data_IF_609054527905
#
_entry.id   IF_609054527905
#
_cell.length_a   1.000
_cell.length_b   1.000
_cell.length_c   1.000
_cell.angle_alpha   90.00
_cell.angle_beta   90.00
_cell.angle_gamma   90.00
#
_symmetry.space_group_name_H-M   'P 1'
#
loop_
_entity.id
_entity.type
_entity.pdbx_description
1 polymer ?
#
# COMPACT_ATOMS: atom_id res chain seq x y z
N UNK A 1 6.16 -2.21 -33.04
CA UNK A 1 7.57 -1.68 -32.94
C UNK A 1 7.26 -0.34 -32.38
N UNK A 2 7.91 -0.15 -31.02
CA UNK A 2 7.93 0.79 -29.83
C UNK A 2 8.16 2.36 -30.56
N UNK A 3 6.79 3.24 -30.67
CA UNK A 3 6.87 4.70 -31.22
C UNK A 3 7.58 5.10 -30.30
N UNK A 4 9.15 5.95 -30.39
CA UNK A 4 10.25 6.56 -28.96
C UNK A 4 10.01 7.80 -29.89
N UNK A 5 9.93 9.46 -28.75
CA UNK A 5 10.24 10.55 -28.90
C UNK A 5 11.32 10.73 -28.85
N UNK A 6 12.04 12.08 -28.80
CA UNK A 6 13.20 12.34 -28.92
C UNK A 6 13.91 12.36 -27.64
N UNK A 7 13.75 12.40 -26.47
CA UNK A 7 13.95 12.39 -25.18
C UNK A 7 14.41 10.90 -24.91
N UNK A 8 13.38 10.02 -25.32
CA UNK A 8 13.05 8.45 -25.00
C UNK A 8 14.99 8.30 -26.16
N UNK A 9 14.86 8.44 -27.28
CA UNK A 9 15.93 8.17 -28.01
C UNK A 9 16.88 8.47 -27.73
N UNK A 10 17.69 10.07 -27.51
CA UNK A 10 18.34 10.82 -26.70
C UNK A 10 19.24 9.39 -25.51
N UNK A 11 18.10 8.97 -24.52
CA UNK A 11 18.09 8.07 -23.34
C UNK A 11 19.07 7.18 -23.94
N UNK A 12 18.15 6.41 -24.61
CA UNK A 12 19.09 4.95 -25.65
C UNK A 12 20.21 5.50 -26.23
N UNK A 13 20.76 6.69 -26.52
CA UNK A 13 22.23 6.97 -27.27
C UNK A 13 22.67 7.06 -26.40
N UNK A 14 22.57 7.07 -25.29
CA UNK A 14 23.38 7.28 -24.21
C UNK A 14 24.02 8.96 -23.72
N UNK A 15 23.12 9.92 -24.75
CA UNK A 15 23.13 11.36 -24.41
C UNK A 15 22.61 11.74 -23.10
N UNK A 16 22.09 10.96 -22.47
CA UNK A 16 21.62 11.26 -21.16
C UNK A 16 22.15 10.88 -19.74
N UNK A 17 23.34 10.93 -20.39
CA UNK A 17 24.43 9.30 -19.19
C UNK A 17 23.90 8.38 -19.55
N UNK A 18 24.83 7.22 -18.62
CA UNK A 18 24.52 5.37 -18.55
C UNK A 18 23.58 5.10 -17.76
N UNK A 19 23.27 5.69 -16.82
CA UNK A 19 22.02 4.95 -15.80
C UNK A 19 20.99 5.62 -16.69
N UNK A 20 20.64 6.56 -17.51
CA UNK A 20 19.92 6.65 -18.21
C UNK A 20 19.21 6.04 -19.40
N UNK A 21 20.49 5.72 -19.97
CA UNK A 21 20.84 4.66 -20.98
C UNK A 21 20.43 3.50 -20.76
N UNK A 22 20.68 2.73 -19.52
CA UNK A 22 20.24 1.64 -19.27
C UNK A 22 19.42 1.31 -18.48
N UNK A 23 18.33 2.53 -17.74
CA UNK A 23 17.30 2.16 -17.75
C UNK A 23 16.05 2.76 -18.51
N UNK A 24 16.62 3.17 -19.74
CA UNK A 24 15.70 3.64 -20.98
C UNK A 24 15.97 2.15 -21.80
N UNK A 25 16.83 1.03 -22.16
CA UNK A 25 16.95 -0.03 -22.46
C UNK A 25 16.04 -1.06 -21.89
N UNK A 26 15.78 -1.22 -20.35
CA UNK A 26 15.72 -2.05 -19.87
C UNK A 26 14.19 -1.82 -19.96
N UNK A 27 13.22 -0.41 -19.45
CA UNK A 27 11.64 -0.07 -20.06
C UNK A 27 11.24 -0.33 -21.75
N UNK A 28 12.52 -0.22 -22.69
CA UNK A 28 11.92 -0.40 -24.07
C UNK A 28 11.88 -2.17 -24.10
N UNK A 29 12.49 -2.77 -23.32
CA UNK A 29 12.67 -4.84 -23.23
C UNK A 29 11.29 -4.86 -22.85
N UNK A 30 10.72 -4.32 -22.04
CA UNK A 30 9.90 -4.51 -20.99
C UNK A 30 8.75 -3.41 -22.00
N UNK A 31 8.64 -2.51 -22.65
CA UNK A 31 7.27 -2.24 -23.34
C UNK A 31 7.41 -2.97 -24.40
N UNK A 32 8.55 -3.71 -25.24
CA UNK A 32 8.47 -4.90 -26.39
C UNK A 32 7.48 -6.21 -25.23
N UNK A 33 7.87 -6.63 -24.65
CA UNK A 33 7.20 -7.96 -24.10
C UNK A 33 5.97 -7.56 -23.92
N UNK A 34 5.53 -6.58 -23.45
CA UNK A 34 3.90 -6.36 -23.11
C UNK A 34 2.86 -5.17 -23.78
N UNK A 35 3.64 -5.69 -25.38
CA UNK A 35 3.06 -5.13 -26.95
C UNK A 35 2.55 -3.57 -26.29
N UNK A 36 3.26 -2.72 -25.53
CA UNK A 36 3.14 -1.41 -25.67
C UNK A 36 3.38 -0.45 -26.80
N UNK A 37 2.99 0.33 -27.63
CA UNK A 37 3.11 1.08 -28.39
C UNK A 37 4.04 2.29 -28.72
N UNK A 38 3.89 3.01 -27.23
CA UNK A 38 4.85 4.01 -26.98
C UNK A 38 5.34 4.11 -25.21
N UNK A 39 5.50 4.98 -25.38
CA UNK A 39 6.14 5.31 -23.66
C UNK A 39 5.21 6.60 -23.79
N UNK A 40 5.07 6.67 -21.90
CA UNK A 40 4.13 8.08 -21.72
C UNK A 40 5.06 8.63 -20.49
N UNK A 41 4.59 9.38 -20.70
CA UNK A 41 5.71 10.69 -18.86
C UNK A 41 4.87 9.79 -17.69
N UNK A 42 5.69 9.81 -16.41
CA UNK A 42 4.95 9.99 -15.34
C UNK A 42 5.63 10.89 -14.29
N UNK A 43 4.19 11.13 -13.34
CA UNK A 43 4.68 12.40 -12.72
C UNK A 43 4.78 12.30 -11.28
N UNK A 44 5.00 11.11 -10.88
CA UNK A 44 5.81 10.50 -9.49
C UNK A 44 5.69 9.05 -9.71
N UNK A 45 7.07 8.87 -8.97
CA UNK A 45 7.70 7.42 -8.72
C UNK A 45 7.73 7.19 -7.36
N UNK A 46 7.18 5.89 -7.07
CA UNK A 46 7.28 5.43 -5.40
C UNK A 46 7.96 4.05 -5.62
N UNK A 47 9.34 4.10 -4.77
CA UNK A 47 10.36 3.01 -5.67
C UNK A 47 10.82 1.94 -3.86
N UNK A 48 10.58 0.57 -4.27
CA UNK A 48 10.97 -0.44 -3.53
C UNK A 48 12.53 -0.11 -2.89
N UNK A 49 12.88 0.47 -1.99
CA UNK A 49 14.61 0.42 -1.93
C UNK A 49 14.76 0.26 -0.78
N UNK A 50 13.96 -0.18 0.61
CA UNK A 50 14.56 0.25 1.64
C UNK A 50 14.81 -0.95 2.41
N UNK A 51 14.17 -2.33 1.78
CA UNK A 51 14.20 -3.77 1.97
C UNK A 51 15.62 -4.12 1.39
N UNK A 52 16.78 -4.87 1.94
CA UNK A 52 17.57 -5.34 1.28
C UNK A 52 17.49 -6.97 1.00
N UNK A 53 16.67 -6.89 0.02
CA UNK A 53 15.94 -8.72 0.12
C UNK A 53 17.34 -9.17 -1.17
N UNK A 54 18.40 -8.72 -1.47
CA UNK A 54 19.34 -9.44 -2.13
C UNK A 54 20.86 -8.46 -2.18
N UNK A 55 22.06 -9.45 -2.84
CA UNK A 55 22.79 -8.68 -3.29
C UNK A 55 22.98 -7.36 -4.04
N UNK A 56 21.82 -7.77 -4.72
CA UNK A 56 22.08 -7.31 -6.00
C UNK A 56 21.21 -5.72 -5.87
N UNK A 57 20.21 -5.82 -4.99
CA UNK A 57 20.01 -4.14 -4.14
C UNK A 57 20.88 -3.47 -4.47
N UNK A 58 22.04 -3.69 -3.64
CA UNK A 58 23.01 -3.02 -3.02
C UNK A 58 23.56 -2.40 -4.38
N UNK A 59 24.50 -3.48 -5.10
CA UNK A 59 24.70 -3.33 -6.28
C UNK A 59 24.34 -2.50 -7.35
N UNK A 60 23.14 -2.54 -7.64
CA UNK A 60 22.33 -2.08 -8.74
C UNK A 60 22.29 -0.16 -8.09
N UNK A 61 21.90 0.08 -6.91
CA UNK A 61 21.86 1.34 -6.70
C UNK A 61 23.36 1.65 -6.36
N UNK A 62 24.78 0.98 -6.42
CA UNK A 62 25.83 1.27 -6.14
C UNK A 62 26.33 1.83 -7.67
N UNK A 63 25.99 1.00 -8.49
CA UNK A 63 26.50 1.07 -9.82
C UNK A 63 25.78 2.31 -10.60
N UNK A 64 24.38 2.79 -10.33
CA UNK A 64 23.71 3.74 -10.76
C UNK A 64 24.51 4.81 -10.03
N UNK A 65 24.77 5.07 -8.64
CA UNK A 65 25.68 6.19 -8.10
C UNK A 65 26.93 6.83 -8.63
N UNK A 66 27.70 5.35 -9.45
CA UNK A 66 28.98 5.18 -10.16
C UNK A 66 28.90 6.20 -11.76
N UNK A 67 27.83 6.11 -11.90
CA UNK A 67 27.39 6.72 -13.14
C UNK A 67 26.83 7.89 -13.17
N UNK A 68 26.68 8.34 -11.68
CA UNK A 68 26.14 9.89 -11.58
C UNK A 68 25.10 9.99 -11.75
N UNK A 69 23.98 8.63 -11.82
CA UNK A 69 22.75 9.03 -12.14
C UNK A 69 21.81 9.75 -11.06
N UNK A 70 20.85 10.48 -11.69
CA UNK A 70 19.90 11.17 -11.06
C UNK A 70 18.35 10.39 -11.69
N UNK A 71 17.04 10.49 -10.78
CA UNK A 71 16.00 10.87 -11.04
C UNK A 71 15.59 11.93 -11.30
N UNK A 72 14.22 11.94 -12.34
CA UNK A 72 14.18 12.75 -13.23
C UNK A 72 12.63 13.69 -12.48
N UNK A 73 11.68 12.72 -11.95
CA UNK A 73 10.56 13.01 -11.33
C UNK A 73 10.53 13.21 -9.55
N UNK A 74 9.50 13.67 -9.25
CA UNK A 74 9.50 13.38 -8.03
C UNK A 74 9.80 12.01 -7.30
N UNK A 75 10.70 11.35 -6.49
CA UNK A 75 10.76 10.35 -6.17
C UNK A 75 10.48 10.13 -4.85
N UNK A 76 9.69 9.10 -4.31
CA UNK A 76 9.62 8.87 -2.67
C UNK A 76 10.44 7.36 -2.55
N UNK A 77 11.04 6.87 -1.32
CA UNK A 77 11.04 5.34 -0.84
C UNK A 77 10.09 4.95 0.34
N UNK A 78 9.64 3.18 -0.36
CA UNK A 78 8.97 2.75 0.50
C UNK A 78 9.48 2.83 1.76
N UNK A 79 8.51 2.18 2.79
CA UNK A 79 8.88 1.91 4.28
C UNK A 79 10.29 1.15 3.94
N UNK A 80 11.25 1.13 5.09
CA UNK A 80 12.23 -0.01 5.15
C UNK A 80 12.26 -0.94 6.24
N UNK A 81 13.15 -1.86 6.35
CA UNK A 81 13.60 -3.06 6.87
C UNK A 81 13.74 -2.46 8.49
N UNK A 82 14.08 -1.66 9.52
CA UNK A 82 15.10 -0.88 10.30
C UNK A 82 14.15 -0.21 10.80
N UNK A 83 14.32 0.37 11.66
CA UNK A 83 14.24 1.79 12.60
C UNK A 83 15.17 2.56 12.09
N UNK A 84 14.67 3.61 11.27
CA UNK A 84 15.13 4.71 11.02
C UNK A 84 16.15 5.72 11.63
N UNK A 85 15.25 5.67 12.73
CA UNK A 85 15.53 6.90 13.71
C UNK A 85 16.78 6.28 14.92
N UNK A 86 17.15 5.12 14.98
CA UNK A 86 18.13 4.24 15.05
C UNK A 86 19.51 3.46 14.38
N UNK A 87 20.92 3.62 14.62
CA UNK A 87 22.19 2.92 14.29
C UNK A 87 21.36 1.95 13.37
N UNK A 88 21.74 1.40 12.14
CA UNK A 88 21.05 0.28 10.91
C UNK A 88 21.76 -0.71 11.94
N UNK A 89 22.86 -0.79 12.59
CA UNK A 89 22.97 -2.36 12.92
C UNK A 89 23.54 -3.37 11.77
N UNK A 90 22.66 -4.69 12.29
CA UNK A 90 22.81 -5.55 11.34
C UNK A 90 22.36 -5.26 9.68
N UNK A 91 21.28 -4.22 9.86
CA UNK A 91 20.68 -3.76 8.96
C UNK A 91 21.13 -2.40 8.16
N UNK A 92 22.31 -2.65 8.21
CA UNK A 92 23.27 -1.40 7.51
C UNK A 92 23.49 -1.28 5.76
N UNK A 93 23.16 -2.42 5.67
CA UNK A 93 22.88 -2.62 4.04
C UNK A 93 21.83 -1.79 3.58
N UNK A 94 20.62 -1.97 4.25
CA UNK A 94 19.37 -1.47 4.21
C UNK A 94 20.01 0.08 4.01
N UNK A 95 20.39 0.71 5.23
CA UNK A 95 20.38 2.01 5.66
C UNK A 95 21.39 2.86 4.34
N UNK A 96 22.44 2.01 4.00
CA UNK A 96 23.53 2.60 2.78
C UNK A 96 22.70 2.55 1.12
N UNK A 97 21.61 1.57 0.96
CA UNK A 97 20.41 1.69 0.51
C UNK A 97 20.09 2.86 -0.04
N UNK A 98 19.36 3.51 1.57
CA UNK A 98 18.37 5.06 1.49
C UNK A 98 19.34 5.65 1.45
N UNK A 99 20.72 5.98 1.67
CA UNK A 99 21.38 6.89 1.51
C UNK A 99 21.80 7.18 -0.15
N UNK A 100 22.52 5.95 -0.78
CA UNK A 100 22.72 5.42 -2.71
C UNK A 100 21.31 5.97 -3.11
N UNK A 101 19.84 5.75 -2.90
CA UNK A 101 19.02 6.27 -3.75
C UNK A 101 18.72 7.94 -3.22
N UNK A 102 18.96 8.43 -1.84
CA UNK A 102 19.01 9.78 -1.47
C UNK A 102 20.02 10.67 -2.30
N UNK A 103 21.02 9.99 -2.50
CA UNK A 103 22.23 11.07 -3.46
C UNK A 103 21.91 11.17 -4.89
N UNK A 104 20.86 10.24 -5.08
CA UNK A 104 20.14 10.01 -6.70
C UNK A 104 18.89 11.05 -6.68
N UNK A 105 18.59 11.57 -5.49
CA UNK A 105 17.89 12.68 -5.51
C UNK A 105 16.39 12.15 -4.93
N UNK A 106 16.42 10.93 -4.49
CA UNK A 106 14.92 10.16 -3.92
C UNK A 106 15.03 10.87 -2.72
N UNK A 107 13.28 11.04 -2.58
CA UNK A 107 13.37 11.60 -1.02
C UNK A 107 13.07 10.20 0.22
N UNK A 108 13.61 9.82 0.98
CA UNK A 108 13.10 8.95 1.74
C UNK A 108 12.04 9.35 3.03
N UNK A 109 10.81 9.36 2.28
CA UNK A 109 9.63 9.31 2.94
C UNK A 109 8.97 8.29 3.83
N UNK A 110 9.88 6.85 3.21
CA UNK A 110 9.87 5.35 3.83
C UNK A 110 8.24 5.49 4.42
N UNK A 111 7.36 5.31 3.64
CA UNK A 111 5.95 4.48 4.27
C UNK A 111 5.29 3.68 3.14
N UNK A 112 4.88 3.04 3.27
CA UNK A 112 3.64 1.91 2.37
C UNK A 112 2.68 2.63 1.81
N UNK A 113 2.82 4.22 2.38
CA UNK A 113 1.51 5.05 2.12
C UNK A 113 1.76 6.84 1.26
N UNK A 114 2.47 6.12 0.05
CA UNK A 114 3.40 7.46 -0.18
C UNK A 114 2.26 8.58 -0.30
N UNK A 115 0.70 8.36 -0.52
CA UNK A 115 -0.50 9.15 -0.66
C UNK A 115 -0.10 10.39 0.91
N UNK A 116 0.36 10.06 1.87
CA UNK A 116 0.34 10.85 3.36
C UNK A 116 1.90 11.74 2.85
N UNK A 117 2.31 11.70 2.34
CA UNK A 117 4.29 12.14 2.51
C UNK A 117 4.14 13.31 1.56
N UNK A 118 3.12 13.58 0.23
CA UNK A 118 2.64 14.76 -0.47
C UNK A 118 1.14 14.98 -0.91
N UNK A 119 1.68 16.02 -1.83
CA UNK A 119 0.32 16.70 -2.30
C UNK A 119 -0.25 15.15 -3.31
N UNK A 120 -1.64 14.63 -3.05
CA UNK A 120 -2.18 13.53 -4.28
C UNK A 120 -1.93 14.08 -5.31
N UNK A 121 -1.57 12.85 -5.90
CA UNK A 121 -1.52 13.25 -7.42
C UNK A 121 -2.92 12.68 -8.11
N UNK A 122 -3.54 14.02 -9.31
CA UNK A 122 -4.83 14.43 -9.70
C UNK A 122 -5.06 13.21 -10.45
N UNK A 123 -6.84 13.05 -10.76
CA UNK A 123 -7.33 11.95 -11.66
C UNK A 123 -6.79 11.49 -13.07
N UNK A 124 -6.84 10.78 -13.47
CA UNK A 124 -5.56 10.29 -15.28
C UNK A 124 -4.75 10.41 -14.64
N UNK A 125 -3.67 11.00 -13.54
CA UNK A 125 -2.17 11.14 -13.44
C UNK A 125 -1.42 9.82 -13.36
N UNK A 126 -0.80 9.60 -14.47
CA UNK A 126 0.39 8.65 -14.45
C UNK A 126 1.47 8.86 -13.54
N UNK A 127 1.76 7.05 -13.26
CA UNK A 127 2.69 7.20 -11.90
C UNK A 127 3.56 5.73 -12.08
N UNK A 128 4.06 5.99 -11.50
CA UNK A 128 5.15 4.49 -11.46
C UNK A 128 5.55 4.17 -10.08
N UNK A 129 4.68 3.05 -9.43
CA UNK A 129 4.39 3.16 -7.71
C UNK A 129 4.34 1.63 -7.38
N UNK A 130 5.21 1.22 -6.84
CA UNK A 130 5.38 -0.64 -6.16
C UNK A 130 4.86 -1.20 -5.21
N UNK A 131 4.32 -0.53 -4.74
CA UNK A 131 3.62 -0.42 -3.08
C UNK A 131 1.81 -1.50 -3.44
N UNK A 132 2.27 -2.20 -3.13
CA UNK A 132 0.46 -2.86 -3.69
C UNK A 132 -0.34 -2.14 -2.93
N UNK A 133 -0.63 -1.56 -1.71
CA UNK A 133 -1.50 -1.45 -1.25
C UNK A 133 -1.76 0.37 -1.75
N UNK A 134 -0.35 1.11 -1.79
CA UNK A 134 -0.73 2.12 -2.67
C UNK A 134 -0.64 2.15 -4.40
N UNK A 135 -0.76 1.22 -4.93
CA UNK A 135 -1.06 1.30 -6.30
C UNK A 135 -2.61 0.72 -6.26
N UNK A 136 -3.21 0.01 -5.88
CA UNK A 136 -4.96 0.28 -5.59
C UNK A 136 -5.43 1.29 -5.35
N UNK A 137 -4.38 2.02 -4.35
CA UNK A 137 -5.42 3.30 -3.28
C UNK A 137 -5.06 4.61 -4.75
N UNK A 138 -3.92 4.70 -5.61
CA UNK A 138 -3.40 4.97 -6.58
C UNK A 138 -4.56 4.92 -8.07
N UNK A 139 -5.32 4.12 -8.31
CA UNK A 139 -5.74 3.12 -9.06
C UNK A 139 -7.14 3.57 -9.02
N UNK A 140 -7.92 3.06 -7.94
CA UNK A 140 -9.32 3.22 -6.97
C UNK A 140 -9.43 4.30 -6.50
N UNK A 141 -8.72 4.79 -5.54
CA UNK A 141 -9.41 6.40 -4.91
C UNK A 141 -9.53 7.11 -5.51
N UNK A 142 -7.95 7.69 -6.22
CA UNK A 142 -7.42 8.77 -7.03
C UNK A 142 -8.42 9.05 -8.31
N UNK A 143 -7.95 7.66 -8.67
CA UNK A 143 -8.53 7.51 -10.42
C UNK A 143 -7.05 7.92 -11.32
N UNK A 144 -6.21 8.06 -10.22
CA UNK A 144 -5.15 7.90 -11.37
C UNK A 144 -4.24 6.57 -12.03
N UNK A 145 -2.86 6.46 -12.55
CA UNK A 145 -3.12 5.09 -13.30
C UNK A 145 -1.61 4.74 -13.29
N UNK A 146 -1.38 3.86 -12.53
CA UNK A 146 -0.17 2.81 -12.07
C UNK A 146 -0.44 1.56 -12.58
N UNK A 147 0.78 0.78 -13.07
CA UNK A 147 0.69 -0.46 -13.16
C UNK A 147 1.33 -1.05 -11.29
N UNK A 148 1.61 -2.32 -11.13
CA UNK A 148 2.21 -2.80 -10.14
C UNK A 148 3.71 -2.55 -10.50
N UNK A 149 4.63 -1.66 -10.42
CA UNK A 149 6.13 -1.87 -10.78
C UNK A 149 6.45 -2.48 -9.84
N UNK A 150 7.63 -3.85 -10.10
CA UNK A 150 8.65 -4.08 -9.19
C UNK A 150 9.63 -3.58 -9.36
N UNK A 151 10.53 -3.89 -8.34
CA UNK A 151 11.87 -3.52 -7.72
C UNK A 151 12.53 -3.38 -8.84
N UNK A 152 13.55 -1.96 -9.38
CA UNK A 152 14.79 -2.42 -10.27
C UNK A 152 13.68 -1.06 -11.47
N UNK A 153 12.59 -1.62 -11.69
CA UNK A 153 11.75 -1.32 -12.72
C UNK A 153 10.89 0.00 -12.43
N UNK A 154 10.87 0.13 -10.90
CA UNK A 154 10.19 1.48 -10.61
C UNK A 154 11.40 2.35 -10.23
N UNK A 155 12.49 2.27 -10.17
CA UNK A 155 13.48 3.19 -10.41
C UNK A 155 13.98 3.61 -11.93
N UNK A 156 13.81 2.40 -12.38
CA UNK A 156 14.33 2.89 -14.08
C UNK A 156 13.21 3.94 -14.62
N UNK A 157 11.70 3.72 -14.24
CA UNK A 157 10.38 4.54 -14.71
C UNK A 157 10.93 6.33 -13.72
N UNK A 158 11.66 6.21 -12.23
CA UNK A 158 12.23 7.46 -11.52
C UNK A 158 13.44 8.33 -12.16
N UNK A 159 14.31 7.36 -12.71
CA UNK A 159 15.55 7.74 -13.50
C UNK A 159 14.92 8.22 -14.79
N UNK A 160 14.15 7.52 -15.51
CA UNK A 160 13.39 8.18 -16.88
C UNK A 160 12.38 9.08 -16.84
N UNK A 161 11.78 9.33 -16.02
CA UNK A 161 10.12 9.71 -15.94
C UNK A 161 9.32 9.04 -17.01
N UNK A 162 9.65 8.06 -17.52
CA UNK A 162 8.94 7.27 -18.70
C UNK A 162 8.33 6.28 -18.13
N UNK A 163 7.04 5.34 -18.65
CA UNK A 163 6.81 4.09 -19.01
C UNK A 163 6.31 3.82 -20.40
N UNK A 164 6.63 2.32 -20.46
CA UNK A 164 5.81 1.73 -21.79
C UNK A 164 4.09 2.29 -21.78
N UNK A 165 3.29 2.52 -22.26
CA UNK A 165 1.96 2.59 -22.38
C UNK A 165 1.45 0.66 -22.30
N UNK A 166 0.99 0.46 -21.15
CA UNK A 166 0.38 -1.30 -20.83
C UNK A 166 -0.80 -0.87 -20.27
N UNK A 167 -1.06 -2.12 -19.71
CA UNK A 167 -1.73 -2.64 -18.51
C UNK A 167 -2.39 -1.34 -18.00
N UNK A 168 -2.90 -1.15 -16.59
CA UNK A 168 -3.43 -0.52 -16.30
C UNK A 168 -3.36 1.45 -16.42
N UNK A 169 -2.83 1.41 -17.41
CA UNK A 169 -2.22 3.06 -17.87
C UNK A 169 -2.90 3.14 -18.96
N UNK A 170 -3.31 1.85 -19.47
CA UNK A 170 -4.71 2.07 -20.45
C UNK A 170 -5.99 2.21 -20.34
N UNK A 171 -7.04 2.76 -20.73
CA UNK A 171 -8.32 2.67 -20.23
C UNK A 171 -9.08 1.29 -20.46
N UNK A 172 -9.14 0.95 -21.64
CA UNK A 172 -9.41 -0.50 -21.97
C UNK A 172 -9.32 -1.70 -20.79
N UNK A 173 -8.17 -1.42 -20.54
CA UNK A 173 -7.71 -2.54 -19.06
C UNK A 173 -8.44 -2.04 -17.59
N UNK A 174 -8.73 -1.22 -17.73
CA UNK A 174 -9.77 -0.71 -16.72
C UNK A 174 -10.82 -1.49 -15.95
N UNK A 175 -11.44 -1.69 -17.09
CA UNK A 175 -12.83 -2.37 -17.35
C UNK A 175 -13.20 -3.22 -16.01
N UNK A 176 -14.35 -3.12 -14.95
CA UNK A 176 -14.49 -4.69 -14.43
C UNK A 176 -14.88 -5.64 -14.97
N UNK A 177 -14.40 -6.65 -15.04
CA UNK A 177 -14.77 -8.11 -15.62
C UNK A 177 -15.77 -8.71 -14.35
N UNK A 178 -15.52 -8.63 -12.66
CA UNK A 178 -16.01 -9.10 -11.74
C UNK A 178 -16.68 -8.04 -10.91
N UNK A 179 -18.16 -8.42 -10.93
CA UNK A 179 -19.10 -7.34 -10.05
C UNK A 179 -19.14 -8.39 -8.95
N UNK A 180 -19.25 -7.83 -7.61
CA UNK A 180 -19.92 -7.98 -6.13
C UNK A 180 -21.05 -7.26 -5.59
N UNK A 181 -22.12 -8.20 -5.46
CA UNK A 181 -23.06 -7.31 -4.98
C UNK A 181 -23.93 -6.91 -3.80
N UNK A 182 -23.16 -6.09 -2.82
CA UNK A 182 -23.50 -6.56 -1.52
C UNK A 182 -24.97 -6.28 -1.42
N UNK A 183 -25.75 -7.38 -0.24
CA UNK A 183 -26.70 -7.55 -0.24
C UNK A 183 -27.02 -7.50 1.59
N UNK A 184 -27.79 -7.17 1.95
CA UNK A 184 -28.32 -7.75 3.70
C UNK A 184 -27.47 -6.76 4.59
N UNK A 185 -26.78 -6.28 4.53
CA UNK A 185 -25.30 -5.69 5.14
C UNK A 185 -25.66 -4.91 6.20
N UNK A 186 -25.35 -5.59 7.72
CA UNK A 186 -26.28 -4.55 8.61
C UNK A 186 -25.21 -3.14 8.43
N UNK A 187 -26.43 -1.98 8.82
CA UNK A 187 -25.93 -0.40 8.74
C UNK A 187 -24.84 0.34 9.52
N UNK A 188 -24.79 -0.75 10.68
CA UNK A 188 -23.80 -0.66 11.30
C UNK A 188 -22.19 -0.67 11.27
N UNK A 189 -22.62 -1.84 10.31
CA UNK A 189 -21.07 -2.35 9.76
C UNK A 189 -20.43 -1.54 8.56
N UNK A 190 -21.08 -0.62 8.39
CA UNK A 190 -20.81 0.51 7.32
C UNK A 190 -19.65 1.58 7.93
N UNK A 191 -19.89 2.02 9.04
CA UNK A 191 -19.38 2.58 10.12
C UNK A 191 -17.63 2.30 10.23
N UNK A 192 -17.56 0.71 10.02
CA UNK A 192 -16.45 0.37 11.40
C UNK A 192 -15.69 -0.49 9.86
N UNK A 193 -14.23 0.17 9.98
CA UNK A 193 -13.29 -0.60 8.93
C UNK A 193 -13.11 -1.83 8.77
N UNK A 194 -13.39 -3.27 9.61
CA UNK A 194 -13.68 -4.34 9.49
C UNK A 194 -14.31 -4.34 8.71
N UNK A 195 -15.15 -4.20 8.15
CA UNK A 195 -16.25 -4.51 7.28
C UNK A 195 -15.38 -4.46 5.68
N UNK A 196 -14.52 -2.84 5.89
CA UNK A 196 -13.78 -3.26 4.27
C UNK A 196 -12.64 -3.69 4.40
N UNK A 197 -12.27 -4.29 5.62
CA UNK A 197 -10.75 -5.14 5.40
C UNK A 197 -11.38 -6.49 5.35
N UNK A 198 -12.65 -6.93 5.47
CA UNK A 198 -13.13 -8.86 5.53
C UNK A 198 -13.48 -8.70 4.14
N UNK A 199 -14.31 -7.22 3.49
CA UNK A 199 -14.58 -7.24 2.30
C UNK A 199 -13.54 -7.61 1.37
N UNK A 200 -12.36 -6.99 1.56
CA UNK A 200 -11.03 -6.75 0.60
C UNK A 200 -10.65 -7.91 0.70
N UNK A 201 -10.56 -8.78 1.51
CA UNK A 201 -10.20 -9.91 1.52
C UNK A 201 -11.15 -11.51 0.77
N UNK A 202 -12.09 -10.55 0.58
CA UNK A 202 -13.33 -11.66 -0.07
C UNK A 202 -13.10 -11.53 -1.37
N UNK A 203 -13.23 -10.26 -1.91
CA UNK A 203 -12.81 -9.52 -3.11
C UNK A 203 -11.19 -10.03 -3.58
N UNK A 204 -10.29 -10.02 -2.84
CA UNK A 204 -9.02 -9.95 -3.58
C UNK A 204 -8.84 -11.95 -3.75
N UNK A 205 -9.41 -12.68 -2.91
CA UNK A 205 -9.48 -14.13 -2.82
C UNK A 205 -10.35 -14.60 -4.18
N UNK A 206 -11.42 -13.76 -4.94
CA UNK A 206 -12.43 -14.17 -5.83
C UNK A 206 -12.25 -13.55 -7.11
N UNK A 207 -11.35 -12.56 -6.65
CA UNK A 207 -11.52 -11.65 -8.30
C UNK A 207 -9.85 -12.22 -8.82
N UNK A 208 -9.07 -12.26 -7.63
CA UNK A 208 -7.92 -12.40 -8.43
C UNK A 208 -7.13 -11.25 -8.66
N UNK A 209 -6.53 -11.52 -9.80
CA UNK A 209 -5.97 -10.34 -11.12
C UNK A 209 -6.16 -9.51 -11.73
N UNK A 210 -8.31 -10.01 -11.76
CA UNK A 210 -9.27 -9.23 -12.67
C UNK A 210 -10.01 -7.69 -11.99
N UNK A 211 -9.82 -6.87 -12.42
CA UNK A 211 -10.45 -5.39 -11.91
C UNK A 211 -11.69 -5.69 -11.42
N UNK A 212 -12.31 -5.92 -10.38
CA UNK A 212 -13.60 -5.83 -9.55
C UNK A 212 -14.18 -4.74 -9.30
N UNK A 213 -15.36 -4.88 -9.43
CA UNK A 213 -16.30 -3.66 -9.28
C UNK A 213 -17.41 -4.18 -7.79
N UNK A 214 -17.31 -2.98 -6.96
CA UNK A 214 -18.10 -3.65 -5.87
C UNK A 214 -19.05 -2.52 -5.70
N UNK A 215 -20.48 -3.38 -5.89
CA UNK A 215 -21.96 -2.50 -5.95
C UNK A 215 -22.64 -2.83 -4.61
N UNK A 216 -23.30 -1.64 -3.66
CA UNK A 216 -24.06 -1.51 -2.62
C UNK A 216 -23.41 -1.06 -1.27
N UNK A 217 -21.96 -0.77 -1.56
CA UNK A 217 -21.04 0.70 -0.76
C UNK A 217 -22.11 1.59 -0.48
N UNK A 218 -21.89 2.48 0.36
CA UNK A 218 -22.77 3.66 1.05
C UNK A 218 -21.87 5.00 0.46
N UNK A 219 -22.54 6.23 -0.50
CA UNK A 219 -21.85 7.24 -0.96
C UNK A 219 -21.10 7.76 0.14
N UNK A 220 -21.42 7.79 1.39
CA UNK A 220 -20.10 8.40 2.47
C UNK A 220 -19.31 7.72 3.13
N UNK A 221 -18.94 6.43 2.02
CA UNK A 221 -17.36 5.45 2.18
C UNK A 221 -15.94 6.07 2.13
N UNK A 222 -15.69 6.30 3.00
CA UNK A 222 -14.26 7.24 3.35
C UNK A 222 -13.34 6.39 2.60
N UNK A 223 -12.08 7.51 2.52
CA UNK A 223 -10.64 7.33 2.08
C UNK A 223 -10.05 6.38 2.55
N UNK A 224 -10.34 5.92 4.19
CA UNK A 224 -9.98 5.31 4.92
C UNK A 224 -10.20 3.76 4.86
N UNK A 225 -11.61 3.65 4.70
CA UNK A 225 -12.51 2.61 4.29
C UNK A 225 -12.14 1.98 2.97
N UNK A 226 -11.97 2.89 1.67
CA UNK A 226 -11.46 2.43 0.46
C UNK A 226 -10.09 2.08 0.38
N UNK A 227 -9.14 2.65 1.11
CA UNK A 227 -8.11 1.58 1.61
C UNK A 227 -7.84 0.90 1.96
N UNK A 228 -8.56 0.54 3.31
CA UNK A 228 -8.89 -0.91 4.06
C UNK A 228 -9.30 -2.19 3.20
N UNK A 229 -9.92 -1.38 2.44
CA UNK A 229 -10.77 -2.61 1.49
C UNK A 229 -9.53 -2.88 0.10
N UNK A 230 -8.73 -2.24 -0.63
CA UNK A 230 -7.93 -2.22 -1.40
C UNK A 230 -6.55 -2.60 -1.32
N UNK A 231 -6.44 -2.40 0.41
CA UNK A 231 -5.03 -2.77 0.76
C UNK A 231 -5.11 -4.73 1.16
N UNK A 232 -6.39 -5.31 1.34
CA UNK A 232 -6.88 -6.14 1.64
C UNK A 232 -6.76 -6.82 0.49
N UNK A 233 -7.96 -6.53 -0.61
CA UNK A 233 -7.79 -7.08 -2.09
C UNK A 233 -6.32 -6.85 -2.39
N UNK A 234 -5.68 -5.71 -2.42
CA UNK A 234 -4.21 -6.69 -2.98
C UNK A 234 -3.47 -7.52 -2.54
N UNK A 235 -3.41 -7.54 -1.22
CA UNK A 235 -2.58 -8.67 -0.15
C UNK A 235 -3.10 -10.30 -0.74
N UNK A 236 -4.58 -10.41 -0.42
CA UNK A 236 -5.09 -11.62 -1.09
C UNK A 236 -5.40 -12.67 -2.20
N UNK A 237 -5.26 -11.00 -3.44
CA UNK A 237 -5.81 -11.57 -4.51
C UNK A 237 -4.79 -10.70 -5.65
N UNK A 238 -3.99 -9.99 -5.41
CA UNK A 238 -3.12 -9.56 -6.29
C UNK A 238 -4.26 -8.49 -6.92
N UNK A 239 -4.66 -7.98 -6.73
CA UNK A 239 -5.72 -6.40 -7.37
C UNK A 239 -5.15 -5.57 -7.47
N UNK A 240 -4.94 -5.13 -8.61
CA UNK A 240 -4.23 -3.78 -8.85
C UNK A 240 -4.94 -2.52 -8.79
N UNK A 241 -6.34 -2.69 -8.80
CA UNK A 241 -7.33 -1.88 -9.10
C UNK A 241 -8.72 -2.15 -9.04
N UNK A 242 -9.61 -1.78 -7.96
CA UNK A 242 -11.03 -2.04 -8.10
C UNK A 242 -12.14 -0.37 -8.10
N UNK A 243 -13.55 -0.96 -8.40
CA UNK A 243 -14.13 0.01 -8.99
C UNK A 243 -15.47 -0.14 -7.21
N UNK A 244 -15.45 1.07 -6.56
CA UNK A 244 -16.73 0.99 -6.06
C UNK A 244 -18.17 2.34 -6.69
N UNK A 245 -19.10 1.41 -6.86
CA UNK A 245 -19.98 1.99 -7.72
C UNK A 245 -20.60 3.19 -6.97
N UNK A 246 -20.86 4.03 -7.54
CA UNK A 246 -21.07 5.67 -6.85
C UNK A 246 -20.30 6.24 -6.13
N UNK A 247 -19.05 5.77 -5.67
CA UNK A 247 -18.07 6.15 -4.69
C UNK A 247 -16.54 6.44 -5.69
N UNK A 248 -16.02 5.64 -6.06
CA UNK A 248 -14.59 5.75 -6.77
C UNK A 248 -14.82 6.57 -7.94
N UNK A 249 -14.24 7.76 -8.38
CA UNK A 249 -14.19 8.25 -9.58
C UNK A 249 -14.29 7.83 -10.98
N UNK A 250 -13.79 6.72 -11.18
CA UNK A 250 -13.78 6.31 -12.67
C UNK A 250 -14.98 5.60 -12.89
N UNK A 251 -16.37 5.19 -11.67
CA UNK A 251 -17.32 4.14 -11.45
C UNK A 251 -18.93 5.28 -10.95
N UNK A 252 -19.16 6.12 -11.10
CA UNK A 252 -20.16 6.79 -10.70
C UNK A 252 -21.74 6.08 -11.28
N UNK A 253 -21.21 4.83 -12.40
CA UNK A 253 -22.46 3.67 -12.40
C UNK A 253 -21.68 2.49 -12.98
N UNK A 254 -22.88 0.91 -12.46
CA UNK A 254 -21.72 -0.08 -12.93
C UNK A 254 -21.63 0.03 -14.06
N UNK A 255 -22.70 0.54 -15.46
CA UNK A 255 -22.31 0.52 -16.33
C UNK A 255 -20.77 1.29 -16.81
N UNK A 256 -20.51 2.33 -16.35
CA UNK A 256 -19.35 2.85 -16.67
C UNK A 256 -18.51 2.18 -16.12
N UNK A 257 -18.27 1.56 -15.04
CA UNK A 257 -17.02 0.75 -14.26
C UNK A 257 -17.15 -0.95 -15.46
N UNK A 258 -18.06 -1.06 -16.26
CA UNK A 258 -17.79 -1.97 -16.68
C UNK A 258 -17.91 -1.94 -17.94
N UNK A 259 -17.79 -0.64 -18.67
CA UNK A 259 -17.18 0.06 -20.28
C UNK A 259 -18.47 -0.61 -20.78
N UNK A 260 -19.73 -0.27 -20.06
CA UNK A 260 -20.87 -0.56 -21.17
C UNK A 260 -21.16 -2.53 -21.69
N UNK A 261 -19.62 -3.03 -21.52
CA UNK A 261 -19.83 -4.26 -21.15
C UNK A 261 -20.81 -5.10 -20.00
N UNK A 262 -21.32 -6.19 -20.27
CA UNK A 262 -21.83 -7.29 -19.37
C UNK A 262 -20.35 -7.62 -18.79
N UNK A 263 -20.74 -7.77 -17.03
CA UNK A 263 -19.72 -8.48 -16.35
C UNK A 263 -19.65 -10.04 -16.92
N UNK A 264 -17.90 -10.44 -16.65
CA UNK A 264 -17.90 -12.07 -16.87
C UNK A 264 -18.60 -13.01 -15.97
N UNK A 265 -18.56 -12.50 -14.30
CA UNK A 265 -18.67 -12.88 -13.36
C UNK A 265 -19.34 -11.88 -12.28
N UNK A 266 -20.96 -12.84 -11.83
CA UNK A 266 -21.59 -11.40 -10.54
C UNK A 266 -21.33 -12.88 -9.45
N UNK A 267 -21.27 -12.11 -8.08
CA UNK A 267 -20.80 -12.91 -7.26
C UNK A 267 -22.04 -11.83 -6.03
N UNK A 268 -22.80 -12.50 -5.31
CA UNK A 268 -23.58 -12.22 -4.49
C UNK A 268 -23.24 -12.07 -3.07
N UNK A 269 -22.89 -11.02 -2.24
CA UNK A 269 -22.49 -11.01 -0.77
C UNK A 269 -23.13 -10.71 0.13
N UNK A 270 -23.17 -11.56 1.19
CA UNK A 270 -23.95 -11.25 2.33
C UNK A 270 -23.19 -11.37 3.77
N UNK A 271 -23.86 -10.99 4.59
CA UNK A 271 -23.09 -11.12 6.07
C UNK A 271 -22.24 -11.88 6.67
N UNK A 272 -22.67 -13.52 6.15
CA UNK A 272 -22.27 -14.60 6.36
C UNK A 272 -20.98 -14.86 5.46
N UNK A 273 -20.75 -14.36 4.58
CA UNK A 273 -19.84 -14.71 3.75
C UNK A 273 -18.36 -13.81 4.04
N UNK A 274 -19.13 -12.26 4.80
CA UNK A 274 -18.02 -11.31 5.20
C UNK A 274 -17.44 -11.72 6.03
N UNK A 275 -18.50 -11.97 7.43
CA UNK A 275 -18.24 -13.00 8.89
C UNK A 275 -17.60 -14.05 8.77
N UNK A 276 -17.94 -14.86 7.69
CA UNK A 276 -16.97 -16.50 7.57
C UNK A 276 -15.39 -15.98 7.04
N UNK A 277 -15.41 -14.70 6.51
CA UNK A 277 -14.23 -14.49 5.98
C UNK A 277 -13.28 -13.69 6.86
N UNK A 278 -14.18 -12.75 7.74
CA UNK A 278 -12.80 -12.39 8.67
C UNK A 278 -12.46 -13.33 9.76
N UNK A 279 -13.91 -14.81 9.89
CA UNK A 279 -13.29 -15.34 10.36
C UNK A 279 -11.90 -16.50 10.34
N UNK A 280 -11.59 -16.25 9.19
CA UNK A 280 -10.57 -16.95 8.64
C UNK A 280 -9.64 -16.49 8.53
N UNK A 281 -9.28 -14.81 8.85
CA UNK A 281 -8.16 -14.21 9.10
C UNK A 281 -7.38 -14.52 10.55
N UNK A 282 -8.41 -14.77 11.32
CA UNK A 282 -8.12 -15.49 12.86
C UNK A 282 -7.24 -17.02 13.21
N UNK A 283 -5.97 -17.02 13.42
CA UNK A 283 -5.64 -18.27 14.01
C UNK A 283 -5.81 -18.72 15.42
N UNK A 284 -6.37 -19.77 15.25
CA UNK A 284 -6.76 -20.21 16.81
C UNK A 284 -5.84 -20.34 17.43
N UNK A 285 -6.00 -20.04 19.08
CA UNK A 285 -4.65 -19.89 19.84
C UNK A 285 -5.18 -19.88 21.28
N UNK A 286 -4.29 -20.73 22.21
CA UNK A 286 -4.76 -20.80 23.64
C UNK A 286 -4.00 -19.18 24.32
N UNK A 287 -2.97 -18.97 23.36
CA UNK A 287 -2.08 -17.93 24.31
C UNK A 287 -2.42 -16.68 24.17
N UNK A 288 -2.20 -15.89 25.34
CA UNK A 288 -2.73 -14.30 25.70
C UNK A 288 -2.20 -13.47 24.08
N UNK A 289 -2.92 -12.80 24.32
CA UNK A 289 -2.98 -11.18 23.45
C UNK A 289 -1.76 -10.69 23.78
N UNK A 290 -0.60 -10.91 23.28
CA UNK A 290 0.97 -9.90 23.94
C UNK A 290 1.03 -9.01 23.14
N UNK A 291 0.50 -7.94 22.41
CA UNK A 291 0.37 -7.27 21.65
C UNK A 291 -0.47 -7.29 20.56
N UNK A 292 -1.16 -5.70 20.34
CA UNK A 292 -2.03 -4.93 19.32
C UNK A 292 -1.59 -4.30 18.65
N UNK A 293 -1.29 -4.62 17.35
CA UNK A 293 -1.02 -3.90 16.06
C UNK A 293 -1.61 -3.20 15.36
N UNK A 294 -1.50 -2.51 15.00
CA UNK A 294 -2.29 -1.27 13.90
C UNK A 294 -1.98 -0.54 12.86
N UNK A 295 -2.28 0.02 12.31
CA UNK A 295 -2.33 0.69 10.60
C UNK A 295 -1.12 -0.30 9.53
N UNK A 296 -1.29 -1.27 9.53
CA UNK A 296 -0.37 -2.06 8.02
C UNK A 296 -1.59 -1.64 7.07
N UNK A 297 -1.19 -0.85 6.14
CA UNK A 297 -0.18 -0.27 5.52
C UNK A 297 0.98 1.00 6.81
N UNK A 298 0.47 1.83 6.53
CA UNK A 298 0.32 3.01 7.85
C UNK A 298 -0.68 3.58 7.65
N UNK A 299 -0.89 4.12 9.42
CA UNK A 299 -2.10 4.68 9.82
C UNK A 299 -2.19 6.47 9.38
N UNK A 300 -3.33 6.70 9.00
CA UNK A 300 -3.61 8.34 8.42
C UNK A 300 -3.73 8.99 9.92
N UNK A 301 -3.83 10.64 9.46
CA UNK A 301 -3.95 11.80 10.62
C UNK A 301 -5.70 11.04 11.43
N UNK A 302 -6.58 10.58 10.58
CA UNK A 302 -7.67 10.36 10.58
C UNK A 302 -8.12 9.01 11.94
N UNK A 303 -7.34 7.82 11.09
CA UNK A 303 -7.18 7.00 12.52
C UNK A 303 -6.38 7.12 13.15
N UNK A 304 -5.85 8.02 13.43
CA UNK A 304 -5.22 8.16 14.85
C UNK A 304 -6.58 8.93 15.34
N UNK A 305 -6.89 9.84 15.41
CA UNK A 305 -8.09 10.46 15.90
C UNK A 305 -8.77 9.52 16.46
N UNK A 306 -9.66 8.59 15.47
CA UNK A 306 -9.88 7.41 16.29
C UNK A 306 -9.42 7.04 17.10
N UNK A 307 -8.22 6.43 16.98
CA UNK A 307 -7.86 5.82 18.17
C UNK A 307 -7.48 6.70 19.62
N UNK A 308 -7.18 7.91 19.13
CA UNK A 308 -7.46 8.42 20.43
C UNK A 308 -8.69 9.25 21.45
N UNK A 309 -9.65 9.10 20.15
CA UNK A 309 -10.81 8.59 21.01
C UNK A 309 -11.11 7.63 21.65
N UNK A 310 -10.78 6.33 21.04
CA UNK A 310 -11.19 4.96 22.00
C UNK A 310 -10.61 5.00 22.95
N UNK A 311 -9.14 5.49 23.31
CA UNK A 311 -8.53 5.45 24.31
C UNK A 311 -8.34 6.12 25.72
N UNK A 312 -9.20 7.53 24.86
CA UNK A 312 -9.44 8.79 25.85
C UNK A 312 -9.98 8.57 27.57
N UNK A 313 -8.98 8.89 27.75
CA UNK A 313 -9.06 8.79 29.77
C UNK A 313 -8.66 6.91 30.43
N UNK A 314 -8.36 6.19 29.66
CA UNK A 314 -7.60 4.64 29.95
C UNK A 314 -6.24 4.81 29.81
N UNK A 315 -5.92 3.50 30.70
CA UNK A 315 -4.99 3.14 30.67
C UNK A 315 -4.65 1.73 30.08
N UNK A 316 -3.57 1.54 28.73
CA UNK A 316 -3.17 0.24 28.29
C UNK A 316 -2.44 -0.83 28.81
N UNK A 317 -3.13 -1.93 28.97
CA UNK A 317 -2.58 -3.42 30.14
C UNK A 317 -1.69 -3.95 29.01
N UNK A 318 -1.85 -4.04 27.28
CA UNK A 318 -1.40 -4.87 26.67
C UNK A 318 -1.01 -4.04 25.57
N UNK A 319 0.18 -4.32 24.78
CA UNK A 319 0.98 -3.21 24.26
C UNK A 319 -0.04 -3.12 23.15
N UNK A 320 -0.12 -1.28 22.71
CA UNK A 320 -0.60 -1.07 21.78
C UNK A 320 0.35 -0.56 20.52
N UNK A 321 0.69 -1.02 19.46
CA UNK A 321 1.64 -1.01 18.55
C UNK A 321 1.46 -0.40 17.16
N UNK A 322 1.24 1.29 17.22
CA UNK A 322 0.68 1.94 15.72
C UNK A 322 1.57 2.28 14.78
N UNK A 323 1.59 1.73 13.05
CA UNK A 323 2.48 1.82 12.38
C UNK A 323 2.24 2.96 11.45
N UNK A 324 3.24 4.05 11.33
CA UNK A 324 3.00 5.47 10.48
C UNK A 324 4.29 6.03 10.13
N UNK A 325 4.64 6.98 9.30
CA UNK A 325 5.66 7.69 8.71
C UNK A 325 5.65 8.72 9.57
N UNK A 326 6.75 9.37 9.46
CA UNK A 326 7.46 10.38 9.87
C UNK A 326 6.52 11.56 9.24
N UNK A 327 6.05 11.91 7.84
CA UNK A 327 5.21 13.12 7.80
C UNK A 327 3.74 13.33 8.87
N UNK A 328 3.04 12.05 8.92
CA UNK A 328 1.67 11.77 9.68
C UNK A 328 2.42 11.99 11.29
N UNK A 329 2.90 11.72 11.77
CA UNK A 329 3.89 11.34 12.89
C UNK A 329 3.91 13.42 13.28
N UNK A 330 4.36 14.22 12.22
CA UNK A 330 4.38 15.31 12.65
C UNK A 330 3.40 16.60 12.46
N UNK A 331 1.99 15.55 11.29
CA UNK A 331 0.82 16.27 12.00
C UNK A 331 0.15 15.96 13.11
N UNK A 332 1.03 14.32 13.80
CA UNK A 332 0.30 13.98 15.17
C UNK A 332 0.59 14.93 16.21
N UNK A 333 2.35 15.62 15.67
CA UNK A 333 2.63 16.54 16.97
C UNK A 333 2.03 17.86 16.96
N UNK A 334 1.82 18.64 15.72
CA UNK A 334 1.35 19.61 15.12
C UNK A 334 0.07 19.65 15.94
N UNK A 335 -0.94 18.57 16.03
CA UNK A 335 -2.31 18.80 16.55
C UNK A 335 -2.35 18.47 18.25
N UNK A 336 -1.04 18.16 18.54
CA UNK A 336 -0.83 17.77 20.16
C UNK A 336 -1.54 16.66 20.75
N UNK A 337 -1.87 15.75 19.42
CA UNK A 337 -2.47 14.09 19.19
C UNK A 337 -1.28 13.07 20.00
N UNK A 338 -0.23 13.64 19.05
CA UNK A 338 0.88 12.43 19.47
C UNK A 338 0.59 12.43 21.18
N UNK A 339 1.08 13.48 21.61
CA UNK A 339 0.82 13.37 23.03
C UNK A 339 -0.18 12.82 24.04
N UNK A 340 -1.36 12.55 23.70
CA UNK A 340 -2.13 12.17 23.68
C UNK A 340 -2.13 10.42 23.88
N UNK A 341 -1.95 10.45 22.87
CA UNK A 341 -1.33 8.49 22.10
C UNK A 341 -0.35 7.75 22.91
N UNK A 342 0.98 9.02 23.09
CA UNK A 342 1.32 8.58 24.05
C UNK A 342 1.15 8.43 25.64
N UNK A 343 0.47 9.71 26.55
CA UNK A 343 -0.14 8.68 27.16
C UNK A 343 -0.82 8.15 27.77
N UNK A 344 -0.99 7.81 26.66
CA UNK A 344 -2.51 6.81 26.70
C UNK A 344 -1.45 5.36 26.76
N UNK A 345 -0.38 5.18 26.39
CA UNK A 345 1.07 3.96 26.08
C UNK A 345 0.95 3.43 24.56
N UNK A 346 0.35 4.33 23.65
CA UNK A 346 0.60 3.71 22.53
C UNK A 346 2.13 3.52 21.60
N UNK A 347 2.53 2.69 21.54
CA UNK A 347 3.76 2.43 21.06
C UNK A 347 3.78 3.11 19.18
N UNK A 348 4.97 4.02 18.84
CA UNK A 348 4.94 3.92 17.50
C UNK A 348 5.70 3.60 16.50
N UNK A 349 5.61 2.96 15.66
CA UNK A 349 6.57 2.01 14.64
C UNK A 349 6.69 2.76 13.48
N UNK A 350 7.71 4.01 13.05
CA UNK A 350 7.84 5.22 12.32
C UNK A 350 8.89 4.43 10.89
N UNK A 351 8.14 4.64 10.04
CA UNK A 351 9.39 4.72 8.64
C UNK A 351 9.63 3.43 8.12
N UNK A 352 9.42 2.09 8.94
CA UNK A 352 9.53 0.68 8.74
C UNK A 352 8.39 -0.09 8.34
N UNK A 353 8.59 -1.08 8.16
CA UNK A 353 7.75 -2.18 8.13
C UNK A 353 7.64 -3.05 9.16
N UNK A 354 6.29 -3.45 10.11
CA UNK A 354 6.00 -4.17 11.42
C UNK A 354 6.25 -5.44 10.85
N UNK A 355 6.61 -6.48 9.71
CA UNK A 355 6.83 -7.54 9.22
C UNK A 355 8.60 -8.23 9.83
N UNK A 356 9.20 -6.69 9.82
CA UNK A 356 10.64 -6.92 9.45
C UNK A 356 10.84 -7.30 11.37
N UNK A 357 12.44 -7.88 11.67
CA UNK A 357 12.76 -7.67 12.95
C UNK A 357 13.72 -6.69 13.45
N UNK A 358 13.97 -6.30 14.06
CA UNK A 358 13.73 -6.85 15.58
C UNK A 358 12.14 -6.85 16.28
N UNK A 359 11.46 -6.42 15.38
CA UNK A 359 9.71 -6.16 16.08
C UNK A 359 8.95 -7.30 16.04
N UNK A 360 9.06 -7.98 14.73
CA UNK A 360 8.65 -9.73 14.80
C UNK A 360 9.05 -9.88 16.06
N UNK A 361 10.22 -10.34 16.59
CA UNK A 361 10.75 -11.05 17.93
C UNK A 361 10.16 -10.50 19.04
N UNK A 362 9.93 -9.47 19.56
CA UNK A 362 9.29 -8.28 20.51
C UNK A 362 7.86 -8.75 20.43
N UNK A 363 6.89 -9.32 19.84
CA UNK A 363 5.45 -9.44 19.99
C UNK A 363 4.75 -10.64 20.48
N UNK A 364 5.69 -11.43 20.76
CA UNK A 364 5.33 -12.54 21.46
C UNK A 364 4.46 -13.62 20.08
N UNK A 365 3.62 -15.16 20.99
CA UNK A 365 3.29 -15.70 20.29
C UNK A 365 1.64 -15.24 19.18
N UNK A 366 0.93 -14.58 20.18
CA UNK A 366 -0.23 -14.24 19.70
C UNK A 366 -0.82 -12.23 19.41
N UNK A 367 -0.90 -12.01 18.35
CA UNK A 367 -1.62 -10.93 18.00
C UNK A 367 -2.75 -10.53 17.68
N UNK A 368 -3.09 -9.38 18.15
CA UNK A 368 -4.49 -8.54 17.79
C UNK A 368 -4.11 -7.33 16.75
N UNK A 369 -5.20 -7.41 15.70
CA UNK A 369 -5.32 -6.38 15.05
C UNK A 369 -6.12 -6.13 14.38
N UNK A 370 -6.34 -4.63 13.57
CA UNK A 370 -7.53 -4.38 12.79
C UNK A 370 -7.43 -4.44 11.69
N UNK A 371 -5.36 -4.50 10.85
CA UNK A 371 -5.77 -4.91 9.94
C UNK A 371 -6.02 -6.22 9.30
N UNK A 372 -6.63 -6.24 8.01
CA UNK A 372 -6.54 -7.12 7.05
C UNK A 372 -5.06 -7.75 6.39
N UNK A 373 -4.73 -6.85 6.12
CA UNK A 373 -2.84 -6.86 5.66
C UNK A 373 -2.43 -7.42 6.52
N UNK A 374 -2.39 -6.71 8.08
CA UNK A 374 -1.91 -7.35 9.00
C UNK A 374 -1.99 -8.54 9.46
N UNK A 375 -3.06 -8.87 9.51
CA UNK A 375 -3.52 -10.84 9.64
C UNK A 375 -3.34 -11.26 8.60
N UNK A 376 -2.85 -10.82 7.51
CA UNK A 376 -2.86 -11.79 6.36
C UNK A 376 -1.55 -12.45 6.30
N UNK A 377 -0.21 -11.51 6.51
CA UNK A 377 0.94 -11.67 6.30
C UNK A 377 1.38 -12.21 7.80
N UNK A 378 1.08 -11.64 8.98
CA UNK A 378 1.60 -12.53 10.05
C UNK A 378 1.54 -13.42 10.26
N UNK A 379 1.16 -14.49 9.96
CA UNK A 379 1.29 -15.79 10.30
C UNK A 379 2.57 -16.07 9.56
N UNK A 380 2.43 -15.99 8.42
CA UNK A 380 3.33 -16.57 7.07
C UNK A 380 4.88 -15.78 7.63
N UNK A 381 4.77 -14.55 7.80
CA UNK A 381 5.62 -13.54 7.67
C UNK A 381 6.98 -13.19 8.99
N UNK A 382 5.70 -13.47 10.62
CA UNK A 382 6.40 -13.78 11.86
C UNK A 382 6.10 -14.84 12.56
N UNK A 383 5.47 -16.15 12.07
CA UNK A 383 5.09 -17.02 12.84
C UNK A 383 3.87 -16.44 14.43
N UNK A 384 3.62 -16.06 14.20
CA UNK A 384 2.77 -15.81 15.28
C UNK A 384 1.18 -16.09 15.13
N UNK A 385 0.26 -16.36 15.58
CA UNK A 385 -1.24 -16.34 15.77
C UNK A 385 -1.47 -15.23 15.65
N UNK A 386 -2.86 -15.02 15.45
CA UNK A 386 -3.75 -13.73 15.02
C UNK A 386 -4.75 -13.70 15.15
N UNK A 387 -5.42 -12.66 15.96
CA UNK A 387 -6.79 -12.36 16.13
C UNK A 387 -7.31 -11.14 15.22
N UNK A 388 -8.20 -10.82 14.00
CA UNK A 388 -8.30 -10.07 13.07
C UNK A 388 -9.93 -9.95 14.14
N UNK A 389 -9.83 -8.30 14.24
CA UNK A 389 -11.40 -7.66 14.93
C UNK A 389 -11.52 -6.24 14.31
N UNK A 390 -11.93 -5.49 14.79
CA UNK A 390 -12.37 -4.40 14.88
C UNK A 390 -11.59 -3.00 15.62
N UNK A 391 -11.47 -1.71 14.88
CA UNK A 391 -10.21 -1.17 15.97
C UNK A 391 -10.77 -1.10 17.34
N UNK A 392 -12.01 -0.76 17.68
CA UNK A 392 -12.80 -0.87 19.01
C UNK A 392 -12.37 -1.91 20.04
N UNK A 393 -12.68 -3.26 19.46
CA UNK A 393 -12.29 -3.92 20.07
C UNK A 393 -10.60 -4.56 20.09
N UNK A 394 -9.54 -4.33 19.33
CA UNK A 394 -8.31 -4.18 19.99
C UNK A 394 -7.89 -3.22 20.59
N UNK A 395 -8.90 -2.01 20.95
CA UNK A 395 -8.28 -0.94 22.18
C UNK A 395 -9.08 -1.59 23.58
N UNK A 396 -10.48 -2.41 23.52
CA UNK A 396 -10.96 -3.08 24.26
C UNK A 396 -10.06 -3.87 24.67
N UNK A 397 -9.24 -5.02 24.22
CA UNK A 397 -8.61 -5.83 24.03
C UNK A 397 -7.37 -5.18 24.89
N UNK A 398 -6.45 -4.21 24.49
CA UNK A 398 -5.76 -3.62 24.73
C UNK A 398 -5.54 -2.87 26.54
N UNK A 399 -7.06 -2.43 26.92
CA UNK A 399 -7.35 -1.50 27.92
C UNK A 399 -7.70 -3.05 29.38
N UNK A 400 -8.21 -3.54 28.84
CA UNK A 400 -8.30 -4.83 29.52
C UNK A 400 -7.41 -6.08 30.25
N UNK A 401 -6.55 -6.30 29.07
CA UNK A 401 -5.40 -6.93 29.35
C UNK A 401 -5.50 -8.35 29.38
N UNK A 402 -6.64 -8.67 29.27
CA UNK A 402 -7.74 -10.27 29.17
C UNK A 402 -7.81 -10.90 28.02
#
# INVERSE_FOLDING_TARGET
MLTLTPIDKEMLAGSRGAGAKFAMETLTSVGEAFGAERFIDVEWAHVASAYCHSQANIDFAKKLTEWGTRVSVPTTLTACSFDPRRPAGEDAVAGELIELYSSMGCEPALSCAPYHTRKEPGFGAHLAWCESSAVVYANSVLGARTNRYVEFMDMCAAITGRVPEYGLHRFENRKATVVFNLHGIPQDWFADEWLFHSLGILVGNQAGDSVPAINGLKPGTTVEQLRALGSAAASSGSVSMFHAIGVTPEAPTLIAACQGADPQLSIDVGPDDIAATAAKLCIPTTDKVTAVCVGAPHFSPAEFRNLAELIAGRQLRTRLIASTNAATLANLQESGLFGTLEQGGVEFVIGRCTYYRPLATELGNHVMTNSAKWAWYGPSDLDVAVTFASLRDCVERACDGE
#
